data_IF_106826998247
#
_entry.id   IF_106826998247
#
_cell.length_a   1.000
_cell.length_b   1.000
_cell.length_c   1.000
_cell.angle_alpha   90.00
_cell.angle_beta   90.00
_cell.angle_gamma   90.00
#
_symmetry.space_group_name_H-M   'P 1'
#
loop_
_entity.id
_entity.type
_entity.pdbx_description
1 polymer ?
#
# COMPACT_ATOMS: atom_id res chain seq x y z
N UNK A 1 -5.78 1.86 10.03
CA UNK A 1 -5.99 1.22 8.66
C UNK A 1 -4.54 2.23 7.87
N UNK A 2 -4.32 3.41 7.74
CA UNK A 2 -2.98 4.65 6.77
C UNK A 2 -3.25 4.43 6.05
N UNK A 3 -4.17 5.43 5.26
CA UNK A 3 -4.41 5.75 3.70
C UNK A 3 -3.75 7.32 3.58
N UNK A 4 -3.38 7.52 2.93
CA UNK A 4 -3.14 8.80 2.10
C UNK A 4 -3.31 9.12 0.51
N UNK A 5 -4.03 9.78 0.32
CA UNK A 5 -4.62 9.85 -1.10
C UNK A 5 -4.12 11.30 -1.84
N UNK A 6 -3.42 10.83 -2.52
CA UNK A 6 -3.12 11.96 -3.78
C UNK A 6 -3.69 11.83 -4.88
N UNK A 7 -5.20 12.18 -4.61
CA UNK A 7 -5.98 11.82 -5.67
C UNK A 7 -6.00 12.73 -7.01
N UNK A 8 -5.23 13.52 -7.55
CA UNK A 8 -4.77 14.17 -8.56
C UNK A 8 -3.18 13.92 -8.86
N UNK A 9 -2.38 12.84 -8.51
CA UNK A 9 -1.77 12.25 -9.31
C UNK A 9 -2.21 10.83 -9.57
N UNK A 10 -3.82 10.67 -9.21
CA UNK A 10 -3.91 9.03 -9.03
C UNK A 10 -3.03 8.22 -8.18
N UNK A 11 -2.50 8.74 -7.17
CA UNK A 11 -1.48 8.31 -5.97
C UNK A 11 -1.87 7.77 -5.09
N UNK A 12 -1.91 6.85 -4.26
CA UNK A 12 -2.10 6.87 -2.50
C UNK A 12 -0.94 5.72 -2.29
N UNK A 13 -0.84 6.17 -1.06
CA UNK A 13 0.39 5.71 0.25
C UNK A 13 -0.56 4.74 1.32
N UNK A 14 -0.04 3.54 1.67
CA UNK A 14 -0.48 3.15 2.50
C UNK A 14 0.52 2.40 3.61
N UNK A 15 0.01 2.69 4.81
CA UNK A 15 1.03 2.35 5.72
C UNK A 15 0.09 1.52 7.03
N UNK A 16 0.19 0.23 7.30
CA UNK A 16 -0.82 -0.24 8.38
C UNK A 16 -0.76 0.23 9.46
N UNK A 17 -1.75 0.45 9.96
CA UNK A 17 -1.52 1.38 11.48
C UNK A 17 -2.54 0.04 12.47
N UNK A 18 -2.61 -0.76 12.01
CA UNK A 18 -2.74 -2.10 13.25
C UNK A 18 -2.29 -2.18 14.39
N UNK A 19 -2.81 -2.02 15.47
CA UNK A 19 -2.33 -2.13 16.67
C UNK A 19 -1.72 -3.55 16.74
N UNK A 20 -0.40 -3.80 17.66
CA UNK A 20 0.50 -4.51 17.77
C UNK A 20 -0.13 -5.93 18.53
N UNK A 21 -1.08 -5.92 19.11
CA UNK A 21 -1.87 -6.83 19.32
C UNK A 21 -3.50 -6.95 19.68
N UNK A 22 -4.12 -7.82 19.26
CA UNK A 22 -5.67 -7.85 19.27
C UNK A 22 -6.03 -7.73 17.87
N UNK A 23 -5.31 -7.64 17.01
CA UNK A 23 -5.84 -7.29 15.28
C UNK A 23 -5.04 -7.72 14.46
N UNK A 24 -5.29 -8.79 13.55
CA UNK A 24 -4.13 -9.53 12.93
C UNK A 24 -4.42 -8.71 11.48
N UNK A 25 -5.39 -8.42 11.16
CA UNK A 25 -6.15 -7.86 9.80
C UNK A 25 -7.38 -6.65 9.82
N UNK A 26 -7.12 -5.96 9.18
CA UNK A 26 -8.30 -5.21 9.04
C UNK A 26 -8.46 -4.50 7.33
N UNK A 27 -9.72 -4.47 6.84
CA UNK A 27 -10.35 -4.14 5.10
C UNK A 27 -10.92 -3.07 5.38
N UNK A 28 -11.07 -2.25 4.47
CA UNK A 28 -11.95 -1.16 4.12
C UNK A 28 -11.97 -0.86 2.61
N UNK A 29 -13.66 -1.31 1.88
CA UNK A 29 -13.67 -1.66 0.84
C UNK A 29 -14.30 0.07 0.32
N UNK A 30 -14.42 0.37 -0.90
CA UNK A 30 -15.33 1.13 -1.54
C UNK A 30 -14.66 2.61 -1.30
N UNK A 31 -13.23 3.16 -1.21
CA UNK A 31 -12.35 3.87 -0.58
C UNK A 31 -12.61 5.07 -1.67
N UNK A 32 -13.24 6.08 -1.88
CA UNK A 32 -13.02 6.94 -2.94
C UNK A 32 -11.72 7.48 -2.86
N UNK A 33 -11.04 7.64 -4.27
CA UNK A 33 -9.93 8.27 -4.63
C UNK A 33 -9.86 8.84 -5.56
N UNK A 34 -10.04 10.44 -5.52
CA UNK A 34 -10.52 11.04 -7.31
C UNK A 34 -12.00 10.96 -7.58
N UNK A 35 -12.28 10.62 -8.52
CA UNK A 35 -13.53 10.16 -9.51
C UNK A 35 -13.45 8.65 -9.23
N UNK A 36 -12.52 7.30 -8.68
CA UNK A 36 -12.80 6.16 -8.61
C UNK A 36 -12.79 5.87 -6.69
N UNK A 37 -12.41 4.37 -7.03
CA UNK A 37 -12.62 3.74 -5.45
C UNK A 37 -11.33 2.06 -5.36
N UNK A 38 -11.03 2.27 -4.33
CA UNK A 38 -10.11 1.42 -4.21
C UNK A 38 -10.53 0.23 -2.71
N UNK A 39 -10.44 -0.41 -2.54
CA UNK A 39 -10.46 -1.50 -1.45
C UNK A 39 -8.97 -2.09 -1.00
N UNK A 40 -8.98 -1.31 0.39
CA UNK A 40 -7.33 -1.62 0.72
C UNK A 40 -6.98 -2.50 2.15
N UNK A 41 -6.89 -3.81 2.02
CA UNK A 41 -6.58 -4.59 3.48
C UNK A 41 -4.96 -4.49 3.85
N UNK A 42 -5.26 -4.81 5.06
CA UNK A 42 -3.78 -5.02 5.74
C UNK A 42 -3.93 -6.52 6.97
N UNK A 43 -2.90 -6.89 6.87
CA UNK A 43 -2.86 -7.93 7.30
C UNK A 43 -1.63 -7.86 8.33
N UNK A 44 -1.59 -7.66 9.57
CA UNK A 44 -0.39 -6.95 10.35
C UNK A 44 0.08 -5.65 9.59
N UNK A 45 1.14 -5.87 10.31
CA UNK A 45 2.16 -5.17 9.69
C UNK A 45 2.96 -4.79 8.56
N UNK A 46 3.20 -6.34 7.72
CA UNK A 46 4.19 -6.44 6.52
C UNK A 46 3.12 -6.87 5.91
N UNK A 47 2.29 -7.41 5.73
CA UNK A 47 1.25 -7.05 4.07
C UNK A 47 0.18 -6.31 4.20
N UNK A 48 0.29 -5.58 3.12
CA UNK A 48 -1.07 -5.19 2.16
C UNK A 48 -1.56 -5.51 0.95
N UNK A 49 -2.78 -5.44 0.70
CA UNK A 49 -3.37 -6.08 -0.22
C UNK A 49 -4.56 -4.48 -0.90
N UNK A 50 -4.06 -4.37 -2.60
CA UNK A 50 -4.90 -2.74 -2.73
C UNK A 50 -5.53 -3.48 -4.06
N UNK A 51 -6.98 -3.18 -4.10
CA UNK A 51 -8.05 -3.63 -5.28
C UNK A 51 -8.06 -2.24 -5.81
N UNK A 52 -8.65 -2.07 -7.30
CA UNK A 52 -8.49 -0.92 -7.80
C UNK A 52 -9.95 -1.45 -8.44
N UNK A 53 -11.34 -0.48 -7.77
CA UNK A 53 -12.67 -1.01 -8.34
C UNK A 53 -13.00 -0.50 -9.53
N UNK A 54 -12.27 0.80 -9.99
CA UNK A 54 -12.60 1.60 -11.12
C UNK A 54 -13.04 -0.03 -12.61
N UNK A 55 -14.01 0.74 -12.69
CA UNK A 55 -13.87 0.07 -14.12
C UNK A 55 -13.58 -0.16 -15.43
N UNK A 56 -13.23 -1.40 -16.43
CA UNK A 56 -12.19 -1.51 -16.96
C UNK A 56 -11.59 -0.06 -17.72
N UNK A 57 -12.58 0.78 -18.32
CA UNK A 57 -12.23 1.94 -18.59
C UNK A 57 -11.70 2.63 -18.00
N UNK A 58 -11.51 2.69 -16.86
CA UNK A 58 -10.91 3.70 -15.80
C UNK A 58 -9.79 3.97 -15.28
N UNK A 59 -9.23 5.02 -14.54
CA UNK A 59 -7.52 5.15 -14.49
C UNK A 59 -6.88 3.62 -13.21
N UNK A 60 -5.64 4.03 -13.86
CA UNK A 60 -4.68 3.15 -12.78
C UNK A 60 -4.28 4.01 -12.24
N UNK A 61 -4.04 3.25 -10.67
CA UNK A 61 -3.40 3.91 -9.65
C UNK A 61 -2.02 3.73 -9.83
N UNK A 62 -1.22 4.68 -9.10
CA UNK A 62 -0.08 4.02 -8.38
C UNK A 62 0.45 4.11 -6.97
N UNK A 63 0.15 2.93 -6.79
CA UNK A 63 0.39 2.43 -5.30
C UNK A 63 1.35 2.50 -4.46
N UNK A 64 1.86 3.46 -3.79
CA UNK A 64 3.20 3.67 -2.88
C UNK A 64 2.83 2.77 -1.71
N UNK A 65 3.00 1.63 -1.82
CA UNK A 65 2.53 0.59 -0.70
C UNK A 65 3.73 0.47 0.66
N UNK A 66 3.95 0.98 1.87
CA UNK A 66 4.98 1.68 2.75
C UNK A 66 4.93 0.29 4.00
N UNK A 67 5.67 0.44 4.15
CA UNK A 67 5.65 -0.91 5.97
C UNK A 67 6.21 -0.07 6.46
N UNK A 68 6.38 -0.39 8.31
CA UNK A 68 6.66 0.62 8.76
C UNK A 68 8.57 -0.85 9.11
N UNK A 69 9.75 -0.11 9.57
CA UNK A 69 10.56 -0.37 9.00
C UNK A 69 11.88 -0.73 8.27
N UNK A 70 12.97 -1.35 8.27
CA UNK A 70 13.94 -1.56 7.27
C UNK A 70 13.77 -2.85 6.84
N UNK A 71 13.44 -3.48 5.43
CA UNK A 71 13.67 -4.46 4.81
C UNK A 71 14.20 -5.28 3.59
N UNK A 72 15.45 -5.57 3.53
CA UNK A 72 16.05 -5.59 2.22
C UNK A 72 15.68 -6.39 0.87
N UNK A 73 14.34 -6.95 0.99
CA UNK A 73 13.37 -7.42 0.44
C UNK A 73 12.09 -7.09 0.57
N UNK A 74 11.34 -7.13 -0.85
CA UNK A 74 9.96 -6.74 -0.74
C UNK A 74 9.09 -7.89 -1.85
N UNK A 75 8.25 -8.20 -1.80
CA UNK A 75 7.18 -9.17 -2.69
C UNK A 75 6.29 -8.24 -3.47
N UNK A 76 5.70 -8.36 -4.52
CA UNK A 76 4.92 -7.92 -5.49
C UNK A 76 4.55 -8.49 -6.37
N UNK A 77 2.91 -9.43 -5.95
CA UNK A 77 2.43 -10.20 -6.48
C UNK A 77 3.26 -11.96 -6.56
N UNK A 78 3.99 -12.02 -4.85
CA UNK A 78 5.00 -13.04 -4.80
C UNK A 78 6.49 -13.37 -5.46
N UNK A 79 6.58 -12.05 -6.30
CA UNK A 79 7.68 -11.54 -6.90
C UNK A 79 8.61 -10.81 -6.09
N UNK A 80 9.83 -11.61 -5.75
CA UNK A 80 10.77 -10.60 -4.85
C UNK A 80 11.18 -9.96 -5.44
N UNK A 81 11.59 -8.42 -4.70
CA UNK A 81 12.00 -7.28 -5.77
C UNK A 81 13.26 -6.69 -4.46
N UNK A 82 14.02 -6.03 -4.86
CA UNK A 82 15.24 -4.97 -3.24
C UNK A 82 13.91 -3.78 -3.46
N UNK A 83 14.06 -3.57 -2.34
CA UNK A 83 12.82 -2.76 -1.31
C UNK A 83 14.03 -1.42 -1.20
N UNK A 84 13.08 -0.33 -1.23
CA UNK A 84 13.64 1.07 -1.34
C UNK A 84 13.22 1.51 0.02
N UNK A 85 13.82 2.29 1.43
CA UNK A 85 13.63 2.98 1.87
C UNK A 85 13.36 4.43 2.22
N UNK A 86 12.73 4.86 2.90
CA UNK A 86 12.14 6.49 2.85
C UNK A 86 12.24 7.25 4.44
N UNK A 87 12.21 8.37 4.61
CA UNK A 87 12.16 9.04 5.77
C UNK A 87 11.08 10.21 5.29
N UNK A 88 9.68 10.17 5.42
CA UNK A 88 9.20 11.20 5.06
C UNK A 88 8.97 12.38 5.64
N UNK A 89 9.30 12.03 7.33
CA UNK A 89 9.54 13.40 8.10
C UNK A 89 11.19 13.33 8.40
N UNK A 90 11.99 13.10 7.60
CA UNK A 90 13.27 13.65 7.42
C UNK A 90 14.24 12.62 8.44
N UNK A 91 15.52 12.78 8.34
CA UNK A 91 16.72 12.10 9.08
C UNK A 91 16.03 11.42 10.54
N UNK A 92 15.38 12.33 11.18
CA UNK A 92 15.36 11.87 12.81
C UNK A 92 13.58 11.08 12.93
N UNK A 93 13.15 11.22 11.54
CA UNK A 93 11.71 10.34 11.01
C UNK A 93 11.96 9.15 11.43
N UNK A 94 10.56 8.56 11.66
CA UNK A 94 10.63 6.80 11.22
C UNK A 94 10.92 6.37 9.88
N UNK A 95 11.51 5.13 9.76
CA UNK A 95 12.26 4.35 8.49
C UNK A 95 10.86 4.05 8.23
N UNK A 96 10.53 3.97 6.73
CA UNK A 96 9.37 2.95 5.91
C UNK A 96 10.38 2.14 4.92
N UNK A 97 9.89 1.25 4.55
CA UNK A 97 10.43 0.43 3.22
C UNK A 97 8.92 0.94 2.29
N UNK A 98 9.45 0.48 0.87
CA UNK A 98 8.18 0.92 0.03
C UNK A 98 8.43 0.22 -1.22
N UNK A 99 7.47 0.00 -1.83
CA UNK A 99 7.90 0.05 -3.67
C UNK A 99 6.20 0.58 -4.62
N UNK A 100 6.37 1.48 -5.02
CA UNK A 100 5.29 1.95 -5.68
C UNK A 100 5.24 0.64 -7.03
N UNK A 101 3.78 0.61 -7.56
CA UNK A 101 3.03 -0.56 -7.55
C UNK A 101 1.75 -0.05 -8.75
N UNK A 102 1.42 -0.25 -10.02
CA UNK A 102 0.77 0.15 -10.70
C UNK A 102 -0.25 -0.89 -10.66
N UNK A 103 -1.36 -0.70 -10.21
CA UNK A 103 -2.25 -1.59 -9.75
C UNK A 103 -3.60 -0.62 -10.91
N UNK A 104 -4.15 -1.32 -12.17
CA UNK A 104 -4.69 -1.51 -13.05
C UNK A 104 -6.24 -1.75 -12.94
N UNK A 105 -7.07 -0.86 -13.57
CA UNK A 105 -8.40 -1.31 -13.29
C UNK A 105 -9.34 -2.55 -13.05
N UNK A 106 -9.80 -2.87 -12.18
CA UNK A 106 -10.41 -3.96 -11.49
C UNK A 106 -9.14 -5.55 -11.65
N UNK A 107 -7.74 -4.92 -10.93
CA UNK A 107 -7.08 -5.46 -10.06
C UNK A 107 -6.44 -5.70 -8.91
N UNK A 108 -6.14 -6.67 -9.01
CA UNK A 108 -5.48 -5.94 -7.19
C UNK A 108 -3.84 -6.68 -7.25
N UNK A 109 -3.14 -5.98 -6.03
CA UNK A 109 -2.19 -5.77 -6.10
C UNK A 109 -1.85 -6.20 -4.55
N UNK A 110 -0.74 -6.96 -4.33
CA UNK A 110 -0.68 -7.67 -2.75
C UNK A 110 1.19 -7.44 -2.92
N UNK A 111 1.26 -6.44 -1.83
CA UNK A 111 2.80 -6.29 -1.61
C UNK A 111 3.05 -6.79 0.11
N UNK A 112 4.39 -7.41 0.17
CA UNK A 112 4.40 -7.92 1.50
C UNK A 112 5.76 -7.99 1.56
N UNK A 113 6.31 -7.69 2.56
CA UNK A 113 7.97 -7.54 2.81
C UNK A 113 8.20 -8.87 4.40
N UNK A 114 8.99 -9.55 4.05
CA UNK A 114 9.87 -10.56 4.83
C UNK A 114 11.37 -10.19 5.66
N UNK A 115 11.10 -10.44 6.93
CA UNK A 115 12.37 -10.93 7.58
C UNK A 115 13.28 -11.45 7.10
#
# INVERSE_FOLDING_TARGET
MGIEPDAFNGKLTTTSQLPASGMNWLQISHIPIGTGKVTVRHDGTTKSTLTNENAAAGSTYTWHARFPGTYSTITVNGASRTATTEQPEGRDGPTYTYVDVSVAPQSTAIVQVSN
#
